data_IF_184516669971
#
_entry.id   IF_184516669971
#
_cell.length_a   1.000
_cell.length_b   1.000
_cell.length_c   1.000
_cell.angle_alpha   90.00
_cell.angle_beta   90.00
_cell.angle_gamma   90.00
#
_symmetry.space_group_name_H-M   'P 1'
#
loop_
_entity.id
_entity.type
_entity.pdbx_description
1 polymer ?
#
# COMPACT_ATOMS: atom_id res chain seq x y z
N UNK A 1 41.21 28.07 3.31
CA UNK A 1 39.87 27.33 3.96
C UNK A 1 39.56 25.97 2.99
N UNK A 2 39.64 24.42 3.61
CA UNK A 2 39.00 24.04 2.71
C UNK A 2 37.66 23.88 2.83
N UNK A 3 36.37 23.79 1.96
CA UNK A 3 35.05 23.92 2.17
C UNK A 3 35.07 22.42 2.72
N UNK A 4 34.26 22.11 3.46
CA UNK A 4 33.63 20.83 3.96
C UNK A 4 32.33 20.78 3.05
N UNK A 5 32.58 20.06 2.10
CA UNK A 5 31.07 19.20 1.54
C UNK A 5 30.68 18.29 2.38
N UNK A 6 29.46 18.70 3.12
CA UNK A 6 28.35 17.93 4.01
C UNK A 6 27.77 16.91 2.79
N UNK A 7 28.35 15.87 2.46
CA UNK A 7 27.40 14.94 1.48
C UNK A 7 26.57 14.70 2.42
N UNK A 8 25.61 14.56 2.22
CA UNK A 8 23.80 13.92 3.17
C UNK A 8 24.25 12.60 2.97
N UNK A 9 25.14 12.27 3.78
CA UNK A 9 25.05 10.67 4.23
C UNK A 9 23.83 9.98 5.29
N UNK A 10 22.63 10.53 4.56
CA UNK A 10 21.31 10.01 4.55
C UNK A 10 21.16 9.35 4.12
N UNK A 11 21.36 8.38 3.01
CA UNK A 11 20.77 7.51 2.06
C UNK A 11 20.87 5.79 2.56
N UNK A 12 21.80 5.33 3.57
CA UNK A 12 22.02 4.02 3.68
C UNK A 12 20.96 3.15 4.52
N UNK A 13 20.21 4.38 5.53
CA UNK A 13 19.32 3.73 6.90
C UNK A 13 17.92 3.62 5.92
N UNK A 14 17.40 4.84 5.22
CA UNK A 14 15.85 4.61 4.09
C UNK A 14 15.87 3.71 3.54
N UNK A 15 17.22 3.53 2.68
CA UNK A 15 16.66 2.00 1.65
C UNK A 15 16.35 0.77 2.46
N UNK A 16 17.51 0.34 4.01
CA UNK A 16 17.74 -0.60 4.56
C UNK A 16 15.94 -0.64 4.65
N UNK A 17 15.23 0.45 5.67
CA UNK A 17 13.90 0.42 6.19
C UNK A 17 13.21 -0.71 4.92
N UNK A 18 13.24 -0.12 3.56
CA UNK A 18 12.47 0.14 2.59
C UNK A 18 12.52 -1.16 1.91
N UNK A 19 13.61 -1.80 2.09
CA UNK A 19 14.04 -3.08 1.91
C UNK A 19 13.19 -4.19 2.94
N UNK A 20 13.56 -3.66 3.56
CA UNK A 20 12.75 -5.00 4.73
C UNK A 20 11.20 -4.66 4.73
N UNK A 21 10.60 -3.48 4.44
CA UNK A 21 9.11 -3.59 4.53
C UNK A 21 8.65 -3.98 3.22
N UNK A 22 9.16 -3.82 2.15
CA UNK A 22 9.23 -4.77 0.67
C UNK A 22 8.93 -6.38 0.91
N UNK A 23 10.60 -7.06 1.90
CA UNK A 23 10.36 -8.23 2.35
C UNK A 23 9.21 -8.85 2.43
N UNK A 24 8.75 -7.83 3.68
CA UNK A 24 7.50 -7.76 5.03
C UNK A 24 6.47 -8.58 3.96
N UNK A 25 5.70 -7.57 3.37
CA UNK A 25 5.00 -7.60 2.07
C UNK A 25 4.82 -8.52 0.78
N UNK A 26 6.44 -9.14 0.66
CA UNK A 26 6.45 -10.05 -0.38
C UNK A 26 5.99 -11.71 0.35
N UNK A 27 5.92 -11.90 1.68
CA UNK A 27 5.65 -12.72 2.54
C UNK A 27 3.73 -13.04 2.32
N UNK A 28 3.24 -11.73 2.87
CA UNK A 28 1.79 -11.90 2.70
C UNK A 28 1.13 -12.58 1.34
N UNK A 29 0.37 -13.58 2.27
CA UNK A 29 -0.29 -14.83 1.16
C UNK A 29 -1.51 -13.51 0.11
N UNK A 30 -1.52 -14.43 -1.40
CA UNK A 30 -2.62 -14.23 -1.90
C UNK A 30 -3.88 -14.50 -1.39
N UNK A 31 -4.64 -13.60 -1.49
CA UNK A 31 -5.82 -13.82 -1.31
C UNK A 31 -6.78 -14.10 -2.49
N UNK A 32 -7.89 -15.35 -2.40
CA UNK A 32 -8.88 -15.73 -3.54
C UNK A 32 -10.11 -14.71 -3.82
N UNK A 33 -10.69 -14.58 -4.72
CA UNK A 33 -11.70 -13.87 -4.86
C UNK A 33 -13.12 -13.86 -3.77
N UNK A 34 -13.11 -15.18 -2.99
CA UNK A 34 -14.23 -15.76 -2.44
C UNK A 34 -13.81 -15.04 -0.99
N UNK A 35 -12.56 -15.29 -0.92
CA UNK A 35 -12.06 -14.71 0.56
C UNK A 35 -12.14 -13.51 0.61
N UNK A 36 -12.22 -12.57 -0.35
CA UNK A 36 -11.84 -11.22 -0.61
C UNK A 36 -13.02 -10.60 -0.56
N UNK A 37 -14.52 -11.52 -1.13
CA UNK A 37 -15.76 -11.00 -0.42
C UNK A 37 -16.33 -11.38 0.77
N UNK A 38 -15.67 -12.83 1.91
CA UNK A 38 -15.85 -12.74 3.03
C UNK A 38 -15.33 -11.37 3.61
N UNK A 39 -13.88 -11.15 3.31
CA UNK A 39 -13.25 -10.32 4.10
C UNK A 39 -14.02 -8.74 3.94
N UNK A 40 -15.05 -8.41 2.87
CA UNK A 40 -15.78 -7.19 2.45
C UNK A 40 -16.91 -6.96 3.50
N UNK A 41 -17.52 -8.17 3.63
CA UNK A 41 -19.12 -8.53 4.44
C UNK A 41 -18.44 -8.35 5.74
N UNK A 42 -16.81 -9.34 6.30
CA UNK A 42 -17.05 -8.42 7.94
C UNK A 42 -16.39 -7.52 8.11
N UNK A 43 -15.51 -6.59 6.86
CA UNK A 43 -15.54 -5.34 7.28
C UNK A 43 -16.45 -4.00 7.66
N UNK A 44 -17.58 -4.61 6.58
CA UNK A 44 -19.03 -3.75 6.60
C UNK A 44 -19.82 -4.04 8.14
N UNK A 45 -19.18 -5.07 8.87
CA UNK A 45 -19.65 -5.00 10.26
C UNK A 45 -18.29 -4.55 11.35
N UNK A 46 -17.48 -4.03 10.98
CA UNK A 46 -16.80 -3.51 11.49
C UNK A 46 -15.51 -4.77 11.96
N UNK A 47 -14.78 -5.57 11.35
CA UNK A 47 -14.20 -6.54 11.67
C UNK A 47 -13.05 -5.91 11.13
N UNK A 48 -11.78 -5.21 12.17
CA UNK A 48 -10.83 -4.48 12.21
C UNK A 48 -10.09 -5.94 11.42
N UNK A 49 -9.76 -6.87 11.78
CA UNK A 49 -9.21 -8.50 11.54
C UNK A 49 -8.74 -8.30 9.96
N UNK A 50 -10.12 -8.38 9.67
CA UNK A 50 -11.10 -8.24 7.90
C UNK A 50 -10.34 -7.63 7.25
N UNK A 51 -10.07 -5.82 7.98
CA UNK A 51 -10.05 -5.05 7.19
C UNK A 51 -8.13 -4.65 7.06
N UNK A 52 -7.13 -5.39 8.02
CA UNK A 52 -6.28 -5.28 8.04
C UNK A 52 -6.02 -6.79 7.43
N UNK A 53 -6.02 -7.93 6.99
CA UNK A 53 -6.26 -8.87 5.96
C UNK A 53 -6.20 -8.27 4.82
N UNK A 54 -7.40 -7.92 4.53
CA UNK A 54 -7.44 -7.63 2.96
C UNK A 54 -6.40 -6.12 2.67
N UNK A 55 -6.18 -5.71 3.55
CA UNK A 55 -5.15 -4.27 3.58
C UNK A 55 -3.65 -5.04 3.03
N UNK A 56 -3.14 -5.96 3.91
CA UNK A 56 -2.07 -6.38 4.05
C UNK A 56 -1.49 -7.28 2.34
N UNK A 57 -3.32 -8.06 1.99
CA UNK A 57 -2.81 -9.13 1.13
C UNK A 57 -2.69 -8.21 -0.14
N UNK A 58 -2.83 -7.03 -0.35
CA UNK A 58 -3.16 -6.11 -1.55
C UNK A 58 -1.90 -4.71 -1.55
N UNK A 59 -0.64 -4.58 -0.27
CA UNK A 59 0.46 -4.03 -0.08
C UNK A 59 1.18 -4.24 -1.25
N UNK A 60 1.09 -5.33 -2.19
CA UNK A 60 2.21 -5.50 -2.91
C UNK A 60 1.75 -4.16 -4.59
N UNK A 61 0.34 -4.50 -4.31
CA UNK A 61 -0.49 -3.36 -5.18
C UNK A 61 0.10 -2.03 -5.39
N UNK A 62 -0.24 -1.91 -4.22
CA UNK A 62 0.24 -0.12 -4.05
C UNK A 62 1.50 0.32 -4.24
N UNK A 63 2.35 -0.82 -4.12
CA UNK A 63 3.94 -0.48 -4.20
C UNK A 63 4.02 -0.15 -5.87
N UNK A 64 3.07 -1.09 -6.35
CA UNK A 64 3.39 -1.27 -8.33
C UNK A 64 2.82 -0.08 -8.82
N UNK A 65 1.64 0.74 -8.01
CA UNK A 65 1.13 1.75 -8.07
C UNK A 65 2.20 2.67 -8.28
N UNK A 66 2.37 3.29 -6.83
CA UNK A 66 3.42 3.97 -6.47
C UNK A 66 4.89 4.40 -7.20
N UNK A 67 5.58 3.43 -7.82
CA UNK A 67 6.28 2.76 -8.45
C UNK A 67 6.58 3.73 -9.89
N UNK A 68 4.47 3.98 -10.22
CA UNK A 68 4.49 4.89 -11.40
C UNK A 68 4.59 6.25 -11.35
N UNK A 69 4.52 6.78 -10.59
CA UNK A 69 4.51 8.13 -9.38
C UNK A 69 5.84 8.69 -9.21
N UNK A 70 6.74 7.61 -9.35
CA UNK A 70 8.32 8.29 -8.38
C UNK A 70 8.94 9.26 -9.63
N UNK A 71 9.81 10.14 -9.42
CA UNK A 71 10.48 11.19 -10.04
C UNK A 71 9.38 12.75 -10.23
N UNK A 72 8.17 12.63 -9.13
CA UNK A 72 7.32 13.45 -9.54
C UNK A 72 7.39 14.27 -7.81
N UNK A 73 8.59 13.91 -7.56
CA UNK A 73 8.94 14.91 -6.51
C UNK A 73 8.61 14.52 -5.19
N UNK A 74 8.16 13.84 -4.62
CA UNK A 74 8.52 12.92 -3.42
C UNK A 74 8.74 11.61 -3.54
N UNK A 75 9.30 11.05 -2.68
CA UNK A 75 10.12 9.99 -2.26
C UNK A 75 9.30 8.38 -2.36
N UNK A 76 10.00 7.48 -2.88
CA UNK A 76 9.06 6.17 -3.24
C UNK A 76 8.65 5.37 -1.72
N UNK A 77 9.36 6.12 -0.16
CA UNK A 77 8.89 5.94 0.84
C UNK A 77 7.21 6.00 1.00
N UNK A 78 7.32 7.55 0.62
CA UNK A 78 6.26 8.43 0.89
C UNK A 78 4.45 8.34 0.25
N UNK A 79 5.19 8.06 -1.34
CA UNK A 79 4.26 7.87 -2.78
C UNK A 79 3.37 6.26 -1.90
N UNK A 80 4.47 5.14 -1.44
CA UNK A 80 3.91 3.86 -0.62
C UNK A 80 2.59 4.36 0.70
N UNK A 81 3.13 5.27 1.39
CA UNK A 81 2.46 5.68 2.56
C UNK A 81 1.09 5.93 2.27
N UNK A 82 1.55 7.24 1.83
CA UNK A 82 -0.17 7.63 0.66
C UNK A 82 -0.97 6.52 -0.19
N UNK A 83 -0.27 5.98 -0.84
CA UNK A 83 -1.01 4.75 -1.37
C UNK A 83 -1.84 3.84 -0.49
N UNK A 84 -0.77 3.65 0.86
CA UNK A 84 -1.43 2.17 1.73
C UNK A 84 -2.52 3.17 2.66
N UNK A 85 -2.90 4.43 2.82
CA UNK A 85 -3.89 5.23 3.51
C UNK A 85 -5.01 5.19 2.31
N UNK A 86 -5.12 5.17 1.05
CA UNK A 86 -5.61 5.12 0.00
C UNK A 86 -5.91 3.56 -0.17
N UNK A 87 -5.42 2.81 0.11
CA UNK A 87 -6.13 1.06 0.49
C UNK A 87 -6.95 0.81 1.58
N UNK A 88 -6.33 1.61 2.34
CA UNK A 88 -7.46 1.34 3.82
C UNK A 88 -9.10 2.01 3.19
N UNK A 89 -8.34 3.46 3.09
CA UNK A 89 -9.96 4.19 2.63
C UNK A 89 -10.82 2.92 1.24
N UNK A 90 -9.79 2.82 0.34
CA UNK A 90 -10.73 1.58 -0.74
C UNK A 90 -11.67 0.46 0.47
N UNK A 91 -10.39 -0.01 0.98
CA UNK A 91 -10.99 -1.53 1.67
C UNK A 91 -12.71 -1.24 2.77
N UNK A 92 -12.13 0.01 3.59
CA UNK A 92 -13.55 0.37 4.39
C UNK A 92 -14.69 0.62 3.43
N UNK A 93 -14.55 1.27 2.30
CA UNK A 93 -15.84 1.54 1.34
C UNK A 93 -16.00 0.36 0.21
N UNK A 94 -15.28 -0.41 -0.05
CA UNK A 94 -15.62 -1.47 -1.04
C UNK A 94 -16.75 -2.32 -0.67
N UNK A 95 -16.95 -2.42 -1.68
CA UNK A 95 -18.67 -2.93 -1.95
C UNK A 95 -18.59 -4.54 -3.07
N UNK A 96 -18.79 -5.47 -2.46
CA UNK A 96 -18.18 -6.75 -2.72
C UNK A 96 -19.77 -6.89 -4.39
N UNK A 97 -20.64 -6.30 -3.74
CA UNK A 97 -22.23 -6.77 -4.41
C UNK A 97 -21.91 -5.88 -5.76
N UNK A 98 -21.26 -5.25 -6.29
CA UNK A 98 -20.85 -4.76 -7.31
C UNK A 98 -20.18 -5.61 -8.44
N UNK A 99 -19.61 -6.57 -8.53
CA UNK A 99 -19.52 -7.53 -9.49
C UNK A 99 -18.11 -7.22 -9.70
N UNK A 100 -17.29 -6.32 -9.37
CA UNK A 100 -15.87 -6.35 -9.51
C UNK A 100 -14.78 -6.20 -8.47
N UNK A 101 -13.50 -6.63 -8.99
CA UNK A 101 -12.35 -7.15 -8.03
C UNK A 101 -11.92 -6.18 -7.15
N UNK A 102 -11.89 -5.76 -5.44
CA UNK A 102 -10.96 -4.84 -4.42
C UNK A 102 -10.08 -4.04 -5.58
N UNK A 103 -9.46 -4.76 -6.31
CA UNK A 103 -7.62 -4.31 -6.64
C UNK A 103 -8.35 -3.04 -7.72
N UNK A 104 -9.99 -3.56 -8.74
CA UNK A 104 -9.83 -2.43 -9.99
C UNK A 104 -11.01 -1.13 -9.23
N UNK A 105 -11.58 -1.19 -7.85
CA UNK A 105 -11.77 -0.47 -6.91
C UNK A 105 -10.92 0.57 -6.43
N UNK A 106 -9.62 0.03 -5.64
CA UNK A 106 -8.44 0.77 -4.93
C UNK A 106 -7.68 1.46 -5.66
N UNK A 107 -7.60 0.76 -6.94
CA UNK A 107 -6.60 1.78 -7.54
C UNK A 107 -7.12 3.04 -7.67
N UNK A 108 -8.15 3.47 -7.60
CA UNK A 108 -7.99 5.01 -7.50
C UNK A 108 -8.09 5.68 -6.27
N UNK A 109 -8.43 5.32 -5.44
CA UNK A 109 -8.32 6.05 -3.92
C UNK A 109 -6.56 5.93 -3.92
N UNK A 110 -6.13 4.84 -4.62
CA UNK A 110 -4.05 4.82 -4.05
C UNK A 110 -4.25 6.32 -5.19
N UNK A 111 -4.58 6.04 -6.27
CA UNK A 111 -3.87 7.52 -7.07
C UNK A 111 -4.50 8.83 -6.33
N UNK A 112 -5.85 8.86 -5.91
CA UNK A 112 -5.75 10.15 -5.22
C UNK A 112 -5.62 10.61 -3.94
N UNK A 113 -5.23 9.46 -3.24
CA UNK A 113 -4.19 9.85 -2.10
C UNK A 113 -3.27 10.52 -1.90
#
# INVERSE_FOLDING_TARGET
MRQLKITKSITNRESASLDKYLQEIGREELITVEEEVELAQRIKKGDQAALEKLTRANLRFVVSVAKQYQNQGLSLPDLINEGNLGLIKAAEKFDETRGFKFISYAVWWIRQS
#
